data_IF_917408117675
#
_entry.id   IF_917408117675
#
_cell.length_a   1.000
_cell.length_b   1.000
_cell.length_c   1.000
_cell.angle_alpha   90.00
_cell.angle_beta   90.00
_cell.angle_gamma   90.00
#
_symmetry.space_group_name_H-M   'P 1'
#
loop_
_entity.id
_entity.type
_entity.pdbx_description
1 polymer ?
#
# COMPACT_ATOMS: atom_id res chain seq x y z
N UNK A 1 9.91 13.89 9.98
CA UNK A 1 9.94 14.01 10.89
C UNK A 1 10.38 12.86 11.67
N UNK A 2 9.04 12.08 11.85
CA UNK A 2 8.25 10.89 12.61
C UNK A 2 9.39 9.28 12.09
N UNK A 3 9.54 9.00 11.09
CA UNK A 3 10.43 7.97 10.44
C UNK A 3 11.79 7.95 10.45
N UNK A 4 12.42 8.87 10.92
CA UNK A 4 13.86 9.31 11.00
C UNK A 4 14.70 8.96 10.08
N UNK A 5 13.69 9.25 8.40
CA UNK A 5 14.27 9.16 7.07
C UNK A 5 14.68 11.22 6.57
N UNK A 6 15.88 11.29 6.15
CA UNK A 6 16.10 12.17 5.53
C UNK A 6 15.17 12.84 4.51
N UNK A 7 15.25 14.00 4.37
CA UNK A 7 13.92 14.49 3.15
C UNK A 7 14.19 14.27 2.00
N UNK A 8 15.77 14.23 1.42
CA UNK A 8 15.62 13.17 0.12
C UNK A 8 15.04 11.76 0.43
N UNK A 9 15.11 11.27 0.82
CA UNK A 9 14.36 10.21 1.05
C UNK A 9 12.55 9.90 1.01
N UNK A 10 12.13 10.95 2.25
CA UNK A 10 10.91 11.01 2.15
C UNK A 10 10.69 11.79 1.17
N UNK A 11 11.19 12.81 0.14
CA UNK A 11 10.82 13.46 -0.96
C UNK A 11 10.56 12.81 -2.06
N UNK A 12 11.39 11.38 -2.01
CA UNK A 12 11.86 11.00 -3.55
C UNK A 12 10.90 9.24 -3.37
N UNK A 13 11.17 9.24 -2.09
CA UNK A 13 10.26 7.48 -1.67
C UNK A 13 8.94 7.69 -1.32
N UNK A 14 8.70 8.73 -0.45
CA UNK A 14 6.89 8.84 -0.22
C UNK A 14 6.40 9.63 -0.78
N UNK A 15 7.12 11.20 -1.09
CA UNK A 15 5.50 12.28 -1.28
C UNK A 15 5.39 12.03 -3.38
N UNK A 16 6.70 12.16 -4.17
CA UNK A 16 7.01 12.01 -5.45
C UNK A 16 5.97 10.55 -5.76
N UNK A 17 6.44 9.33 -4.84
CA UNK A 17 5.63 7.81 -5.53
C UNK A 17 4.26 8.15 -5.08
N UNK A 18 4.02 8.90 -3.76
CA UNK A 18 2.47 8.73 -3.95
C UNK A 18 1.98 9.85 -4.59
N UNK A 19 2.35 11.00 -4.86
CA UNK A 19 1.36 11.93 -6.09
C UNK A 19 1.86 11.22 -7.64
N UNK A 20 2.49 10.52 -7.73
CA UNK A 20 2.80 9.60 -9.14
C UNK A 20 1.45 8.70 -9.23
N UNK A 21 1.71 7.82 -8.04
CA UNK A 21 -0.05 7.16 -7.84
C UNK A 21 -1.32 7.46 -8.38
N UNK A 22 -1.26 9.37 -7.58
CA UNK A 22 -2.14 9.73 -7.56
C UNK A 22 -2.76 10.13 -8.91
N UNK A 23 -1.82 10.50 -9.34
CA UNK A 23 -1.83 10.96 -11.47
C UNK A 23 -2.51 10.38 -12.10
N UNK A 24 -1.58 8.96 -11.53
CA UNK A 24 -1.70 7.39 -12.65
C UNK A 24 -3.22 7.17 -12.10
N UNK A 25 -4.12 7.23 -11.28
CA UNK A 25 -5.59 7.16 -10.83
C UNK A 25 -6.08 7.68 -11.17
N UNK A 26 -5.92 9.33 -11.06
CA UNK A 26 -6.77 9.98 -11.61
C UNK A 26 -7.02 9.63 -13.06
N UNK A 27 -5.94 9.24 -13.72
CA UNK A 27 -6.18 9.34 -15.48
C UNK A 27 -6.56 7.96 -15.70
N UNK A 28 -6.51 6.87 -14.89
CA UNK A 28 -6.71 5.46 -15.49
C UNK A 28 -8.05 4.69 -14.70
N UNK A 29 -8.09 5.98 -13.51
CA UNK A 29 -9.32 4.79 -12.35
C UNK A 29 -10.45 4.87 -12.97
N UNK A 30 -11.45 5.74 -13.53
CA UNK A 30 -12.51 5.15 -14.29
C UNK A 30 -12.75 4.35 -15.40
N UNK A 31 -11.37 4.64 -16.58
CA UNK A 31 -11.30 3.46 -16.90
C UNK A 31 -11.20 1.76 -16.43
N UNK A 32 -10.28 1.61 -15.68
CA UNK A 32 -10.29 0.66 -14.72
C UNK A 32 -11.23 0.08 -14.05
N UNK A 33 -12.79 0.82 -14.12
CA UNK A 33 -13.84 0.64 -13.24
C UNK A 33 -15.00 0.49 -14.17
N UNK A 34 -14.94 0.43 -15.36
CA UNK A 34 -15.86 0.69 -16.68
C UNK A 34 -16.10 -1.17 -16.64
N UNK A 35 -17.36 -1.40 -16.81
CA UNK A 35 -17.77 -2.43 -16.87
C UNK A 35 -17.18 -3.48 -18.34
N UNK A 36 -17.04 -4.61 -18.03
CA UNK A 36 -16.44 -6.21 -18.92
C UNK A 36 -17.62 -6.99 -19.41
N UNK A 37 -17.49 -6.75 -20.84
CA UNK A 37 -18.94 -7.41 -21.47
C UNK A 37 -18.15 -8.88 -21.56
N UNK A 38 -18.52 -10.20 -21.06
CA UNK A 38 -17.94 -11.02 -21.77
C UNK A 38 -18.53 -11.93 -22.67
N UNK A 39 -18.19 -12.84 -23.60
CA UNK A 39 -18.52 -13.70 -24.59
C UNK A 39 -19.93 -14.68 -23.47
N UNK A 40 -20.97 -14.63 -24.08
CA UNK A 40 -22.14 -15.65 -23.60
C UNK A 40 -21.84 -16.89 -24.79
N UNK A 41 -21.22 -16.88 -25.97
CA UNK A 41 -21.04 -18.13 -26.44
C UNK A 41 -22.55 -18.37 -27.33
N UNK A 42 -22.56 -19.67 -28.12
CA UNK A 42 -23.85 -19.70 -28.96
C UNK A 42 -24.68 -20.22 -27.93
N UNK A 43 -25.09 -20.71 -26.98
CA UNK A 43 -25.48 -21.89 -26.26
C UNK A 43 -26.66 -20.36 -25.20
N UNK A 44 -25.88 -19.56 -25.07
CA UNK A 44 -27.00 -18.24 -24.54
C UNK A 44 -26.79 -16.89 -25.41
N UNK A 45 -26.90 -17.20 -26.65
CA UNK A 45 -27.51 -16.06 -27.57
C UNK A 45 -28.37 -15.01 -27.41
N UNK A 46 -29.09 -14.99 -26.75
CA UNK A 46 -30.74 -14.33 -26.12
C UNK A 46 -29.75 -13.67 -24.74
N UNK A 47 -28.73 -14.22 -24.15
CA UNK A 47 -28.70 -13.50 -23.16
C UNK A 47 -27.24 -12.42 -22.96
N UNK A 48 -26.91 -11.54 -22.33
CA UNK A 48 -25.74 -10.63 -22.13
C UNK A 48 -25.29 -10.78 -20.70
N UNK A 49 -24.17 -11.07 -20.94
CA UNK A 49 -23.18 -10.72 -19.64
C UNK A 49 -22.09 -9.95 -19.54
N UNK A 50 -21.83 -9.41 -18.28
CA UNK A 50 -20.78 -8.25 -17.90
C UNK A 50 -20.15 -8.54 -16.57
N UNK A 51 -19.19 -7.93 -16.48
CA UNK A 51 -18.96 -8.09 -14.97
C UNK A 51 -19.02 -6.74 -15.01
N UNK A 52 -19.64 -5.88 -13.52
CA UNK A 52 -19.36 -4.57 -13.05
C UNK A 52 -18.94 -5.01 -11.69
N UNK A 53 -17.65 -3.45 -10.72
CA UNK A 53 -17.27 -3.54 -9.77
C UNK A 53 -18.26 -2.26 -9.16
N UNK A 54 -18.95 -3.27 -7.50
CA UNK A 54 -19.52 -2.56 -6.90
C UNK A 54 -18.58 -2.03 -5.62
N UNK A 55 -18.88 -1.02 -5.48
CA UNK A 55 -18.24 -0.67 -3.80
C UNK A 55 -18.56 -1.57 -3.02
N UNK A 56 -17.36 -2.04 -1.79
CA UNK A 56 -17.63 -3.11 -0.85
C UNK A 56 -18.45 -2.83 0.54
N UNK A 57 -17.95 -0.72 0.76
CA UNK A 57 -18.51 -0.88 1.79
C UNK A 57 -17.39 -0.05 2.93
N UNK A 58 -16.65 -0.50 3.74
CA UNK A 58 -16.22 0.37 4.72
C UNK A 58 -14.58 -0.69 4.96
N UNK A 59 -13.51 0.14 3.91
CA UNK A 59 -12.23 -0.47 4.29
C UNK A 59 -11.72 -0.23 5.71
N UNK A 60 -11.50 -1.35 6.43
CA UNK A 60 -10.05 -0.96 7.12
C UNK A 60 -8.52 -1.17 6.74
N UNK A 61 -7.90 -0.03 6.91
CA UNK A 61 -6.11 -0.09 7.07
C UNK A 61 -5.80 0.45 7.80
N UNK A 62 -4.79 -0.59 7.98
CA UNK A 62 -3.66 -1.08 9.12
C UNK A 62 -2.43 -0.71 8.82
N UNK A 63 -1.64 0.92 9.16
CA UNK A 63 -0.15 1.08 8.22
C UNK A 63 1.00 1.35 9.04
N UNK A 64 1.94 0.80 8.93
CA UNK A 64 3.45 0.77 9.36
C UNK A 64 3.66 2.04 9.37
N UNK A 65 4.89 2.41 10.24
CA UNK A 65 5.75 3.57 10.41
C UNK A 65 7.07 4.00 9.39
N UNK A 66 6.75 3.12 8.53
CA UNK A 66 8.55 3.28 7.90
C UNK A 66 8.06 4.25 6.36
N UNK A 67 7.18 3.83 6.17
CA UNK A 67 6.74 5.14 5.16
C UNK A 67 5.19 5.84 5.39
N UNK A 68 5.06 6.80 6.29
CA UNK A 68 3.69 6.54 7.04
C UNK A 68 3.05 7.89 5.98
N UNK A 69 3.40 8.61 5.28
CA UNK A 69 2.62 9.43 4.13
C UNK A 69 2.25 8.33 2.95
N UNK A 70 3.36 7.51 2.54
CA UNK A 70 2.92 6.77 1.54
C UNK A 70 1.73 5.43 1.70
N UNK A 71 2.18 5.09 3.11
CA UNK A 71 1.23 3.83 3.49
C UNK A 71 -0.15 4.32 4.09
N UNK A 72 -0.61 5.64 4.12
CA UNK A 72 -1.90 6.30 4.44
C UNK A 72 -2.41 6.44 3.24
N UNK A 73 -1.89 7.11 2.24
CA UNK A 73 -2.37 7.97 0.83
C UNK A 73 -2.80 6.42 0.29
N UNK A 74 -1.70 5.71 0.18
CA UNK A 74 -1.71 4.36 -0.85
C UNK A 74 -2.94 3.82 -0.73
N UNK A 75 -3.57 3.48 0.26
CA UNK A 75 -4.99 2.73 0.39
C UNK A 75 -5.89 3.55 0.34
N UNK A 76 -5.82 5.22 0.97
CA UNK A 76 -6.97 6.27 0.79
C UNK A 76 -7.12 6.24 -0.73
N UNK A 77 -6.27 6.64 -1.87
CA UNK A 77 -6.45 6.91 -3.09
C UNK A 77 -7.33 5.91 -3.86
N UNK A 78 -6.78 5.08 -3.64
CA UNK A 78 -7.65 3.39 -4.21
C UNK A 78 -9.02 3.41 -3.28
N UNK A 79 -9.27 3.37 -2.07
CA UNK A 79 -10.63 3.53 -1.50
C UNK A 79 -11.31 4.62 -1.65
N UNK A 80 -11.29 5.70 -2.06
CA UNK A 80 -11.80 7.01 -2.45
C UNK A 80 -12.26 6.45 -3.69
N UNK A 81 -11.34 6.72 -5.07
CA UNK A 81 -11.72 6.17 -5.92
C UNK A 81 -12.40 5.00 -6.40
N UNK A 82 -12.67 3.69 -5.78
CA UNK A 82 -13.58 3.11 -5.73
C UNK A 82 -14.83 2.92 -5.40
N UNK A 83 -15.12 4.23 -4.51
CA UNK A 83 -16.51 4.61 -3.86
C UNK A 83 -16.31 4.06 -2.58
N UNK A 84 -15.17 3.70 -1.68
CA UNK A 84 -15.62 2.99 -0.39
C UNK A 84 -14.98 3.80 1.22
N UNK A 85 -15.61 3.96 1.59
CA UNK A 85 -15.09 4.53 3.17
C UNK A 85 -13.78 3.84 3.41
N UNK A 86 -12.88 4.51 4.57
CA UNK A 86 -12.18 3.94 4.90
C UNK A 86 -11.40 4.89 6.23
N UNK A 87 -11.45 3.53 7.37
CA UNK A 87 -10.98 3.77 8.74
C UNK A 87 -9.35 3.42 8.61
N UNK A 88 -8.44 4.14 8.94
CA UNK A 88 -6.75 4.14 8.98
C UNK A 88 -6.54 4.14 10.54
N UNK A 89 -6.20 2.93 11.09
CA UNK A 89 -5.22 2.43 12.15
C UNK A 89 -3.67 2.92 11.69
N UNK A 90 -3.30 3.50 12.24
CA UNK A 90 -1.62 4.05 11.85
C UNK A 90 -0.88 3.44 13.00
N UNK A 91 0.23 2.88 12.73
CA UNK A 91 1.21 2.94 13.75
C UNK A 91 1.58 4.25 14.86
N UNK A 92 1.71 3.61 16.14
CA UNK A 92 1.96 4.38 16.69
C UNK A 92 3.55 5.38 17.05
N UNK A 93 4.34 4.82 16.17
CA UNK A 93 5.28 4.97 16.02
C UNK A 93 5.19 6.67 15.08
N UNK A 94 4.70 6.79 14.34
CA UNK A 94 3.98 7.65 13.17
C UNK A 94 2.80 8.60 13.32
N UNK A 95 2.43 8.37 14.62
CA UNK A 95 0.59 8.71 14.49
C UNK A 95 0.70 10.07 15.00
N UNK A 96 1.89 11.09 15.23
CA UNK A 96 2.12 12.74 15.10
C UNK A 96 1.42 13.69 13.73
N UNK A 97 2.29 12.78 12.74
CA UNK A 97 1.66 13.54 10.95
C UNK A 97 0.11 13.10 10.92
N UNK A 98 -0.95 12.61 11.46
CA UNK A 98 -2.24 12.38 11.04
C UNK A 98 -3.06 13.75 11.27
N UNK A 99 -2.86 14.48 12.08
CA UNK A 99 -3.39 16.19 12.48
C UNK A 99 -3.21 16.50 11.37
N UNK A 100 -1.86 16.51 10.77
CA UNK A 100 -1.90 16.99 9.10
C UNK A 100 -2.19 16.76 7.89
N UNK A 101 -2.19 15.28 7.73
CA UNK A 101 -2.68 14.56 7.10
C UNK A 101 -4.50 14.63 6.92
N UNK A 102 -4.71 14.51 8.30
CA UNK A 102 -6.53 14.65 8.39
C UNK A 102 -6.86 16.25 7.95
N UNK A 103 -6.14 16.87 8.01
CA UNK A 103 -6.31 18.27 7.78
C UNK A 103 -6.86 18.69 6.32
N UNK A 104 -5.53 18.16 5.82
CA UNK A 104 -5.60 17.82 4.28
C UNK A 104 -6.63 17.31 3.27
N UNK A 105 -6.80 16.14 3.93
CA UNK A 105 -8.01 14.87 3.67
C UNK A 105 -9.49 15.63 4.10
N UNK A 106 -9.73 16.58 5.11
CA UNK A 106 -11.04 16.99 5.37
C UNK A 106 -11.06 18.36 4.57
N UNK A 107 -10.12 18.73 4.25
CA UNK A 107 -10.44 20.14 3.22
C UNK A 107 -10.59 19.15 1.87
N UNK A 108 -10.17 18.56 1.33
CA UNK A 108 -10.46 17.66 -0.01
C UNK A 108 -11.75 17.02 -0.04
N UNK A 109 -12.09 16.94 0.89
CA UNK A 109 -13.61 16.39 0.70
C UNK A 109 -14.48 17.26 1.18
N UNK A 110 -14.97 17.95 1.96
CA UNK A 110 -15.42 19.81 1.90
C UNK A 110 -14.98 20.31 0.57
N UNK A 111 -14.02 20.31 -0.10
CA UNK A 111 -14.01 21.45 -1.28
C UNK A 111 -14.99 20.64 -2.10
N UNK A 112 -15.46 19.13 -2.35
CA UNK A 112 -15.39 18.25 -3.04
C UNK A 112 -16.91 17.76 -2.48
N UNK A 113 -17.37 18.45 -1.61
CA UNK A 113 -19.03 17.58 -1.05
C UNK A 113 -18.91 16.60 -0.51
N UNK A 114 -18.05 15.90 -0.53
CA UNK A 114 -17.71 14.77 0.09
C UNK A 114 -18.38 14.40 1.53
N UNK A 115 -18.83 13.37 1.97
CA UNK A 115 -19.19 13.02 3.52
C UNK A 115 -18.27 13.15 4.16
N UNK A 116 -18.40 13.84 5.38
CA UNK A 116 -16.58 14.76 6.20
C UNK A 116 -16.08 13.09 6.72
N UNK A 117 -17.08 12.44 7.18
CA UNK A 117 -16.27 10.76 8.33
C UNK A 117 -16.09 10.19 7.25
N UNK A 118 -15.98 10.28 5.78
CA UNK A 118 -15.78 9.10 4.36
C UNK A 118 -14.49 8.76 5.04
N UNK A 119 -13.48 9.34 5.48
CA UNK A 119 -12.11 8.58 6.05
C UNK A 119 -12.41 9.32 7.49
N UNK A 120 -11.32 8.44 8.12
CA UNK A 120 -11.27 8.39 9.46
C UNK A 120 -10.13 7.78 9.95
N UNK A 121 -9.07 8.80 10.94
CA UNK A 121 -8.03 8.15 11.46
C UNK A 121 -8.14 7.50 12.78
N UNK A 122 -8.05 6.15 13.58
CA UNK A 122 -7.92 5.87 14.58
C UNK A 122 -6.03 5.51 14.89
N UNK A 123 -6.11 5.82 16.11
CA UNK A 123 -4.53 6.14 17.27
C UNK A 123 -4.98 4.67 17.94
N UNK A 124 -3.76 3.87 18.38
CA UNK A 124 -3.48 3.17 19.30
C UNK A 124 -2.80 2.18 19.23
N UNK A 125 -2.08 1.15 19.79
CA UNK A 125 -1.60 -0.14 19.67
C UNK A 125 -2.19 -1.52 19.05
N UNK A 126 -1.73 -2.77 19.49
CA UNK A 126 -1.83 -3.66 18.68
C UNK A 126 -3.94 -3.98 18.81
N UNK A 127 -4.31 -3.95 20.77
CA UNK A 127 -5.44 -4.07 20.59
C UNK A 127 -6.61 -3.08 19.85
N UNK A 128 -6.32 -1.98 19.67
CA UNK A 128 -6.86 -1.23 18.73
C UNK A 128 -7.54 -1.62 17.36
N UNK A 129 -5.98 -1.87 16.69
CA UNK A 129 -6.13 -2.56 15.59
C UNK A 129 -6.97 -3.89 15.33
N UNK A 130 -6.45 -4.87 16.01
CA UNK A 130 -7.69 -6.50 16.44
C UNK A 130 -8.88 -5.79 16.34
N UNK A 131 -8.96 -4.55 17.34
CA UNK A 131 -10.51 -4.82 17.58
C UNK A 131 -11.64 -4.13 16.26
N UNK A 132 -10.92 -2.97 15.26
CA UNK A 132 -10.65 -2.36 13.72
C UNK A 132 -11.02 -3.63 13.00
N UNK A 133 -10.08 -4.52 12.69
CA UNK A 133 -9.95 -5.80 11.77
C UNK A 133 -11.23 -6.46 12.25
N UNK A 134 -11.78 -6.88 14.15
CA UNK A 134 -12.93 -7.85 13.84
C UNK A 134 -14.24 -7.31 14.05
N UNK A 135 -13.75 -5.99 13.62
CA UNK A 135 -15.47 -5.23 13.60
C UNK A 135 -16.37 -5.37 12.25
N UNK A 136 -17.57 -6.07 12.47
CA UNK A 136 -18.53 -6.38 12.04
C UNK A 136 -19.21 -5.67 10.75
N UNK A 137 -18.78 -4.39 11.07
CA UNK A 137 -18.90 -3.08 9.87
C UNK A 137 -17.34 -2.76 8.88
N UNK A 138 -17.14 -3.74 9.48
CA UNK A 138 -15.51 -3.43 8.16
C UNK A 138 -15.77 -4.86 6.99
N UNK A 139 -16.04 -4.24 5.88
CA UNK A 139 -16.14 -5.04 4.27
C UNK A 139 -14.56 -5.34 3.77
N UNK A 140 -13.44 -4.50 3.93
CA UNK A 140 -12.32 -5.50 3.84
C UNK A 140 -11.09 -4.87 4.50
N UNK A 141 -10.27 -5.60 4.44
CA UNK A 141 -8.89 -5.37 5.42
C UNK A 141 -7.88 -4.83 4.34
N UNK A 142 -7.05 -4.33 4.25
CA UNK A 142 -6.02 -3.76 4.46
C UNK A 142 -4.44 -3.56 5.27
N UNK A 143 -3.75 -4.86 5.51
CA UNK A 143 -2.79 -4.96 6.17
C UNK A 143 -1.27 -4.56 5.86
N UNK A 144 -0.21 -3.80 6.11
CA UNK A 144 0.74 -3.44 5.97
C UNK A 144 1.72 -3.81 6.88
N UNK A 145 2.68 -4.47 6.88
CA UNK A 145 3.56 -4.91 8.29
C UNK A 145 4.04 -6.47 8.08
N UNK A 146 4.14 -6.88 9.10
CA UNK A 146 5.33 -8.43 9.59
C UNK A 146 4.21 -9.31 9.21
N UNK A 147 4.90 -10.49 8.65
CA UNK A 147 4.48 -11.61 8.41
C UNK A 147 3.36 -12.16 9.86
N UNK A 148 3.83 -12.37 10.65
CA UNK A 148 3.86 -12.71 12.07
C UNK A 148 2.21 -12.07 12.44
N UNK A 149 2.29 -10.43 12.14
CA UNK A 149 1.12 -9.95 12.20
C UNK A 149 -0.19 -9.90 11.85
N UNK A 150 0.43 -10.30 10.31
CA UNK A 150 -0.60 -10.15 9.25
C UNK A 150 -1.20 -11.84 9.23
N UNK A 151 -0.93 -12.97 10.17
CA UNK A 151 -1.42 -14.25 10.37
C UNK A 151 -2.15 -13.36 11.39
N UNK A 152 -2.27 -13.00 12.84
CA UNK A 152 -3.15 -12.33 13.27
C UNK A 152 -4.24 -11.61 12.84
N UNK A 153 -4.39 -10.83 11.97
CA UNK A 153 -5.33 -10.00 10.71
C UNK A 153 -6.17 -10.90 10.28
N UNK A 154 -5.41 -12.00 9.82
CA UNK A 154 -6.29 -12.92 8.77
C UNK A 154 -7.33 -13.95 10.09
N UNK A 155 -6.76 -14.21 11.06
CA UNK A 155 -7.54 -15.18 12.08
C UNK A 155 -8.34 -14.22 12.36
N UNK A 156 -8.46 -12.45 12.65
CA UNK A 156 -8.93 -11.98 13.15
C UNK A 156 -10.14 -11.62 12.03
N UNK A 157 -10.23 -11.34 10.66
CA UNK A 157 -10.94 -11.12 9.82
C UNK A 157 -12.01 -12.69 9.14
N UNK A 158 -11.10 -13.61 9.41
CA UNK A 158 -12.10 -15.02 8.88
C UNK A 158 -13.28 -14.66 9.94
N UNK A 159 -13.35 -14.57 11.05
CA UNK A 159 -14.75 -14.62 12.42
C UNK A 159 -15.84 -13.96 11.23
N UNK A 160 -15.49 -13.05 10.51
CA UNK A 160 -17.02 -11.97 9.96
C UNK A 160 -16.59 -12.57 7.98
N UNK A 161 -15.50 -13.40 7.73
CA UNK A 161 -14.95 -13.65 6.19
C UNK A 161 -15.03 -12.34 5.71
N UNK A 162 -14.08 -11.74 6.36
CA UNK A 162 -13.96 -9.89 5.56
C UNK A 162 -12.50 -10.39 4.72
N UNK A 163 -12.47 -10.14 3.39
CA UNK A 163 -11.34 -9.97 3.11
C UNK A 163 -9.50 -9.36 3.51
N UNK A 164 -8.82 -9.63 3.11
CA UNK A 164 -7.83 -9.72 3.28
C UNK A 164 -7.37 -8.80 1.97
N UNK A 165 -6.30 -7.88 2.44
CA UNK A 165 -4.88 -7.80 1.10
C UNK A 165 -3.83 -7.65 2.60
N UNK A 166 -3.12 -8.44 2.19
CA UNK A 166 -1.56 -8.59 3.21
C UNK A 166 -0.13 -8.09 2.54
N UNK A 167 0.37 -6.89 2.72
CA UNK A 167 1.88 -6.50 2.29
C UNK A 167 2.37 -6.39 3.31
N UNK A 168 3.41 -7.59 2.98
CA UNK A 168 4.33 -8.25 4.42
C UNK A 168 5.37 -7.81 3.84
N UNK A 169 6.67 -7.54 5.15
CA UNK A 169 8.03 -7.82 4.82
C UNK A 169 8.54 -8.61 4.02
N UNK A 170 9.36 -8.08 2.68
CA UNK A 170 10.34 -9.16 2.19
C UNK A 170 11.68 -9.50 2.41
N UNK A 171 12.31 -10.37 1.41
CA UNK A 171 13.91 -10.58 1.79
C UNK A 171 14.23 -10.38 0.37
N UNK A 172 14.31 -9.61 -0.06
CA UNK A 172 14.30 -9.50 -1.55
C UNK A 172 15.58 -9.68 -2.19
N UNK A 173 15.60 -10.45 -3.65
CA UNK A 173 17.11 -10.83 -3.95
C UNK A 173 17.45 -9.79 -4.87
N UNK A 174 18.90 -9.36 -4.81
CA UNK A 174 19.54 -9.11 -5.96
C UNK A 174 20.13 -9.45 -6.86
N UNK A 175 20.11 -10.08 -8.52
CA UNK A 175 20.73 -10.83 -8.78
C UNK A 175 21.47 -10.20 -10.05
N UNK A 176 22.80 -10.49 -9.90
CA UNK A 176 23.79 -10.04 -10.41
C UNK A 176 24.01 -10.74 -11.81
N UNK A 177 24.23 -10.59 -13.25
CA UNK A 177 24.39 -11.87 -13.82
C UNK A 177 26.15 -11.80 -14.74
N UNK A 178 26.64 -12.47 -15.32
CA UNK A 178 28.11 -12.47 -15.50
C UNK A 178 28.23 -11.52 -16.69
N UNK A 179 27.48 -11.04 -17.24
CA UNK A 179 27.43 -9.62 -18.52
C UNK A 179 26.87 -8.56 -17.72
N UNK A 180 26.72 -8.58 -16.41
CA UNK A 180 26.30 -7.26 -16.07
C UNK A 180 27.25 -5.89 -15.79
N UNK A 181 27.28 -4.69 -16.27
CA UNK A 181 28.39 -3.84 -15.89
C UNK A 181 28.12 -3.27 -14.98
N UNK A 182 28.64 -3.93 -13.75
CA UNK A 182 29.05 -3.81 -11.96
C UNK A 182 29.38 -2.25 -11.97
N UNK A 183 29.96 -1.54 -12.59
CA UNK A 183 30.23 -0.25 -12.14
C UNK A 183 28.52 0.73 -12.66
N UNK A 184 27.48 0.44 -13.45
CA UNK A 184 26.27 1.24 -13.55
C UNK A 184 25.43 0.87 -12.57
N UNK A 185 25.55 -0.33 -12.04
CA UNK A 185 24.81 -1.22 -10.79
C UNK A 185 24.91 -1.26 -9.71
N UNK A 186 26.00 -0.69 -9.09
CA UNK A 186 26.30 -1.01 -7.38
C UNK A 186 26.14 -0.13 -6.82
N UNK A 187 25.97 1.57 -7.63
CA UNK A 187 25.42 2.52 -6.61
C UNK A 187 23.65 2.40 -6.59
N UNK A 188 23.12 1.71 -7.80
CA UNK A 188 21.59 1.08 -7.76
C UNK A 188 21.33 0.20 -6.66
N UNK A 189 22.47 -0.94 -6.30
CA UNK A 189 22.21 -1.96 -5.49
C UNK A 189 22.22 -1.28 -4.07
N UNK A 190 23.40 -0.22 -3.83
CA UNK A 190 23.74 0.41 -2.68
C UNK A 190 22.56 1.30 -2.30
N UNK A 191 21.73 2.17 -2.72
CA UNK A 191 20.58 2.46 -2.90
C UNK A 191 19.78 1.89 -2.31
N UNK A 192 19.00 0.70 -2.48
CA UNK A 192 18.32 -0.59 -2.67
C UNK A 192 18.27 -0.72 -1.13
N UNK A 193 19.69 -0.59 -0.79
CA UNK A 193 19.72 -1.64 0.74
C UNK A 193 19.82 -0.11 1.73
N UNK A 194 20.06 0.98 1.22
CA UNK A 194 20.64 1.98 2.40
C UNK A 194 19.48 3.22 1.82
N UNK A 195 18.89 3.14 1.14
CA UNK A 195 17.42 4.30 1.32
C UNK A 195 16.50 3.53 2.15
N UNK A 196 16.19 5.04 3.39
CA UNK A 196 15.83 4.50 4.63
C UNK A 196 16.12 4.10 5.58
N UNK A 197 17.56 3.66 5.62
CA UNK A 197 18.11 2.93 6.56
C UNK A 197 18.24 1.35 6.57
N UNK A 198 17.27 0.83 5.23
CA UNK A 198 17.56 -0.24 5.13
C UNK A 198 16.16 -0.41 5.45
N UNK A 199 15.27 0.22 6.13
CA UNK A 199 13.77 0.25 6.36
C UNK A 199 12.59 0.30 5.44
N UNK A 200 13.33 -0.48 4.45
CA UNK A 200 12.08 -0.50 2.97
C UNK A 200 11.72 -2.10 3.12
N UNK A 201 10.36 -2.39 2.79
CA UNK A 201 9.43 -3.70 2.85
C UNK A 201 10.13 -4.14 1.30
N UNK A 202 10.60 -3.34 0.29
CA UNK A 202 11.07 -3.60 -1.19
C UNK A 202 13.01 -3.88 -0.97
N UNK A 203 13.08 -3.40 0.02
CA UNK A 203 14.22 -3.34 -0.22
C UNK A 203 15.10 -4.72 -0.44
N UNK A 204 16.73 -4.44 -1.63
CA UNK A 204 17.17 -5.99 -1.39
C UNK A 204 18.08 -6.30 -0.17
N UNK A 205 18.02 -7.92 0.11
CA UNK A 205 18.76 -8.01 1.24
C UNK A 205 19.62 -8.94 1.24
N UNK A 206 19.34 -9.72 -0.52
CA UNK A 206 20.52 -10.96 -0.45
C UNK A 206 20.71 -10.92 -2.01
N UNK A 207 22.44 -10.76 -2.20
CA UNK A 207 22.87 -10.77 -3.35
C UNK A 207 23.78 -11.69 -3.87
N UNK A 208 22.69 -12.38 -4.88
CA UNK A 208 23.22 -13.63 -5.79
C UNK A 208 23.74 -13.16 -6.84
N UNK A 209 25.16 -13.35 -6.86
CA UNK A 209 26.52 -12.72 -7.64
C UNK A 209 27.27 -13.68 -8.59
N UNK A 210 27.13 -13.38 -10.09
CA UNK A 210 27.89 -14.78 -11.12
C UNK A 210 29.67 -14.45 -10.43
N UNK A 211 29.94 -15.89 -10.11
CA UNK A 211 31.51 -16.05 -10.00
C UNK A 211 32.95 -15.10 -10.58
N UNK A 212 32.22 -14.65 -12.10
CA UNK A 212 33.41 -13.78 -12.80
C UNK A 212 33.15 -12.41 -12.86
N UNK A 213 32.18 -11.93 -12.00
CA UNK A 213 31.97 -10.26 -11.54
C UNK A 213 31.43 -10.07 -10.13
N UNK A 214 32.16 -11.14 -9.18
CA UNK A 214 31.65 -11.13 -8.23
C UNK A 214 32.47 -10.21 -7.58
N UNK A 215 34.46 -10.83 -7.40
CA UNK A 215 35.36 -9.81 -6.49
C UNK A 215 34.68 -8.37 -7.25
N UNK A 216 34.82 -8.10 -8.54
CA UNK A 216 34.74 -6.65 -8.63
C UNK A 216 33.60 -5.90 -8.30
N UNK A 217 32.10 -6.50 -8.16
CA UNK A 217 31.21 -6.01 -7.30
C UNK A 217 30.91 -5.93 -5.72
N UNK A 218 31.94 -6.92 -5.48
CA UNK A 218 32.18 -6.60 -3.75
C UNK A 218 33.29 -5.41 -3.38
N UNK A 219 34.01 -5.41 -4.07
CA UNK A 219 35.39 -4.02 -4.20
C UNK A 219 34.04 -2.61 -4.24
#
# INVERSE_FOLDING_TARGET
RESGKTVTDAMIGEVLTTCEKLQWVINNGEKCLKDEQRDVGALMIMKRVWVEYVPLGVIAAIVPWNYPLHNVFNPLIATIMTGNALVIKVSEYASWSIDHYGKVINACLEAAGAPPNLVQFVTGYGPTGGALVSSPGVDKVIFVGSPGVGVKVMEAAAKNLTPVVLELGGKDPFVVLDDADVGSIVQTACRGVWQNMGQNCAGPERFFVYEKVYDEFCD
#
